data_IF_807423272727
#
_entry.id   IF_807423272727
#
_cell.length_a   1.000
_cell.length_b   1.000
_cell.length_c   1.000
_cell.angle_alpha   90.00
_cell.angle_beta   90.00
_cell.angle_gamma   90.00
#
_symmetry.space_group_name_H-M   'P 1'
#
loop_
_entity.id
_entity.type
_entity.pdbx_description
1 polymer ?
#
# COMPACT_ATOMS: atom_id res chain seq x y z
N UNK A 1 3.72 33.03 -3.04
CA UNK A 1 3.58 31.80 -2.98
C UNK A 1 4.66 31.87 -1.78
N UNK A 2 6.07 32.13 -2.12
CA UNK A 2 7.06 32.01 -1.09
C UNK A 2 7.10 32.00 0.44
N UNK A 3 5.65 33.32 0.23
CA UNK A 3 5.21 34.02 1.82
C UNK A 3 4.64 32.82 2.71
N UNK A 4 3.36 32.22 1.82
CA UNK A 4 2.35 31.07 1.84
C UNK A 4 3.11 30.25 2.06
N UNK A 5 4.71 29.71 1.63
CA UNK A 5 5.29 28.34 1.99
C UNK A 5 5.34 28.49 3.53
N UNK A 6 6.22 29.64 4.09
CA UNK A 6 7.27 30.08 4.62
C UNK A 6 6.32 29.68 6.22
N UNK A 7 4.72 30.49 5.74
CA UNK A 7 3.80 30.26 6.72
C UNK A 7 2.91 29.13 7.08
N UNK A 8 3.05 28.41 6.01
CA UNK A 8 2.15 26.73 6.48
C UNK A 8 2.77 25.83 6.46
N UNK A 9 4.01 25.42 5.81
CA UNK A 9 5.10 24.71 5.66
C UNK A 9 4.53 23.92 4.77
N UNK A 10 3.50 24.24 3.73
CA UNK A 10 3.36 23.42 2.41
C UNK A 10 3.60 24.05 0.82
N UNK A 11 4.52 22.78 0.05
CA UNK A 11 4.07 23.66 -0.88
C UNK A 11 3.40 24.04 -2.21
N UNK A 12 2.68 25.12 -2.52
CA UNK A 12 1.61 25.34 -3.17
C UNK A 12 2.04 25.52 -4.28
N UNK A 13 1.67 24.97 -5.71
CA UNK A 13 1.29 25.58 -7.30
C UNK A 13 0.39 26.56 -7.34
N UNK A 14 0.59 27.41 -7.73
CA UNK A 14 -0.07 28.74 -8.86
C UNK A 14 -0.15 28.57 -10.56
N UNK A 15 -1.41 29.24 -10.35
CA UNK A 15 -1.80 29.43 -11.82
C UNK A 15 -1.85 31.02 -12.38
N UNK A 16 -1.05 31.54 -13.55
CA UNK A 16 -0.81 32.99 -13.58
C UNK A 16 -1.48 32.94 -14.74
N UNK A 17 -3.10 33.29 -15.55
CA UNK A 17 -3.30 33.64 -16.29
C UNK A 17 -3.93 35.24 -16.88
N UNK A 18 -3.83 35.82 -18.01
CA UNK A 18 -4.34 37.22 -18.20
C UNK A 18 -5.59 36.61 -19.30
N UNK A 19 -6.48 35.24 -19.23
CA UNK A 19 -7.32 35.08 -20.07
C UNK A 19 -6.77 34.78 -21.18
N UNK A 20 -5.69 35.00 -21.94
CA UNK A 20 -5.36 34.40 -23.08
C UNK A 20 -4.10 33.46 -23.38
N UNK A 21 -2.95 33.69 -22.37
CA UNK A 21 -1.84 33.20 -21.97
C UNK A 21 -1.72 32.57 -20.72
N UNK A 22 -1.47 31.43 -20.51
CA UNK A 22 -1.24 30.64 -19.35
C UNK A 22 0.13 30.10 -18.66
N UNK A 23 0.72 30.45 -17.56
CA UNK A 23 1.70 29.59 -16.86
C UNK A 23 1.54 29.10 -15.38
N UNK A 24 1.97 27.88 -15.31
CA UNK A 24 1.79 27.44 -14.14
C UNK A 24 3.38 27.43 -12.95
N UNK A 25 3.18 27.63 -11.79
CA UNK A 25 4.08 28.39 -10.82
C UNK A 25 4.05 27.17 -9.79
N UNK A 26 5.28 26.25 -9.85
CA UNK A 26 5.33 24.79 -8.87
C UNK A 26 6.91 24.87 -7.80
N UNK A 27 6.74 24.07 -6.94
CA UNK A 27 7.92 23.63 -6.74
C UNK A 27 8.59 22.72 -6.94
N UNK A 28 10.50 22.68 -7.05
CA UNK A 28 10.87 21.47 -6.97
C UNK A 28 12.05 22.20 -6.36
N UNK A 29 11.89 21.31 -5.11
CA UNK A 29 12.60 21.13 -3.79
C UNK A 29 12.16 22.78 -3.00
N UNK A 30 12.91 23.36 -2.85
CA UNK A 30 12.83 24.21 -2.24
C UNK A 30 12.79 25.63 -3.21
N UNK A 31 12.61 25.60 -4.66
CA UNK A 31 12.38 26.68 -5.95
C UNK A 31 11.47 27.11 -6.43
N UNK A 32 11.08 28.00 -6.18
CA UNK A 32 9.56 27.87 -7.89
C UNK A 32 10.59 27.85 -8.67
N UNK A 33 9.78 26.94 -9.41
CA UNK A 33 9.72 26.73 -11.22
C UNK A 33 8.92 27.59 -11.83
N UNK A 34 8.14 27.74 -13.07
CA UNK A 34 7.24 28.18 -13.72
C UNK A 34 7.68 27.67 -14.99
N UNK A 35 6.83 27.55 -16.13
CA UNK A 35 6.26 27.25 -17.12
C UNK A 35 6.20 28.25 -17.76
N UNK A 36 6.28 28.33 -19.28
CA UNK A 36 6.69 29.36 -20.48
C UNK A 36 4.98 29.63 -19.98
N UNK A 37 5.01 30.90 -20.75
CA UNK A 37 3.47 31.49 -21.24
C UNK A 37 3.07 30.68 -22.26
N UNK A 38 2.24 29.71 -22.11
CA UNK A 38 1.35 29.05 -23.73
C UNK A 38 -0.06 29.72 -23.61
N UNK A 39 -0.91 29.66 -24.94
CA UNK A 39 -1.60 29.73 -25.16
C UNK A 39 -2.97 28.77 -24.54
N UNK A 40 -4.26 29.18 -23.88
CA UNK A 40 -4.76 28.50 -23.32
C UNK A 40 -5.45 27.25 -24.25
N UNK A 41 -5.44 26.23 -23.58
CA UNK A 41 -5.64 25.07 -24.53
C UNK A 41 -6.82 24.55 -23.59
N UNK A 42 -8.02 23.46 -24.32
CA UNK A 42 -8.85 22.78 -23.37
C UNK A 42 -8.44 22.42 -21.73
N UNK A 43 -7.36 21.74 -21.68
CA UNK A 43 -6.70 20.70 -20.88
C UNK A 43 -6.73 21.36 -19.73
N UNK A 44 -5.91 23.43 -20.20
CA UNK A 44 -5.50 24.07 -19.09
C UNK A 44 -6.72 24.52 -18.35
N UNK A 45 -8.37 24.40 -19.13
CA UNK A 45 -9.33 25.15 -18.46
C UNK A 45 -10.26 23.88 -17.78
N UNK A 46 -9.89 22.55 -18.04
CA UNK A 46 -10.22 21.75 -17.51
C UNK A 46 -9.44 21.42 -15.61
N UNK A 47 -8.23 21.60 -16.07
CA UNK A 47 -7.28 22.20 -14.79
C UNK A 47 -7.78 23.15 -13.83
N UNK A 48 -7.98 24.41 -14.46
CA UNK A 48 -8.70 25.90 -13.44
C UNK A 48 -9.79 25.13 -12.47
N UNK A 49 -10.72 24.70 -13.66
CA UNK A 49 -12.42 23.96 -13.36
C UNK A 49 -12.11 23.44 -12.23
N UNK A 50 -11.39 22.20 -12.18
CA UNK A 50 -10.79 20.88 -11.24
C UNK A 50 -10.52 21.73 -9.92
N UNK A 51 -9.18 22.76 -9.75
CA UNK A 51 -8.54 23.54 -9.01
C UNK A 51 -9.77 24.29 -8.69
N UNK A 52 -10.71 24.62 -8.56
CA UNK A 52 -11.23 25.89 -8.30
C UNK A 52 -12.76 24.68 -7.63
N UNK A 53 -13.21 23.69 -8.25
CA UNK A 53 -14.02 22.51 -7.68
C UNK A 53 -13.15 21.98 -6.21
N UNK A 54 -12.13 22.04 -6.18
CA UNK A 54 -11.37 21.45 -4.82
C UNK A 54 -10.78 22.16 -4.19
N UNK A 55 -11.56 23.42 -4.38
CA UNK A 55 -11.65 24.44 -3.17
C UNK A 55 -12.10 24.22 -2.09
N UNK A 56 -11.42 24.35 -0.67
CA UNK A 56 -11.98 23.65 0.60
C UNK A 56 -11.99 22.44 0.91
N UNK A 57 -11.43 21.40 0.10
CA UNK A 57 -11.44 19.68 0.12
C UNK A 57 -9.57 19.99 0.62
N UNK A 58 -9.45 18.75 1.45
CA UNK A 58 -8.14 18.51 2.37
C UNK A 58 -7.25 17.82 1.16
N UNK A 59 -6.10 18.01 1.54
CA UNK A 59 -4.49 17.47 0.53
C UNK A 59 -4.23 16.32 1.31
N UNK A 60 -4.07 15.42 0.39
CA UNK A 60 -2.83 14.00 0.85
C UNK A 60 -2.19 14.57 1.09
N UNK A 61 -1.71 15.35 2.58
CA UNK A 61 -0.21 15.48 3.35
C UNK A 61 -0.55 14.63 4.28
N UNK A 62 0.86 14.36 4.97
CA UNK A 62 1.47 13.97 6.39
C UNK A 62 0.71 14.33 7.73
N UNK A 63 0.15 15.89 7.50
CA UNK A 63 -0.06 16.47 8.51
C UNK A 63 -1.53 16.41 8.53
N UNK A 64 -2.32 16.34 7.44
CA UNK A 64 -3.63 16.30 7.23
C UNK A 64 -4.54 14.76 7.78
N UNK A 65 -3.18 13.82 7.14
CA UNK A 65 -3.75 12.22 7.39
C UNK A 65 -3.53 12.05 8.57
N UNK A 66 -2.30 12.58 9.47
CA UNK A 66 -2.22 12.40 11.09
C UNK A 66 -2.83 13.21 11.40
N UNK A 67 -3.54 14.22 11.33
CA UNK A 67 -4.64 15.23 12.43
C UNK A 67 -5.87 14.14 11.90
N UNK A 68 -6.19 14.04 11.38
CA UNK A 68 -7.54 13.05 11.21
C UNK A 68 -7.43 11.75 11.55
N UNK A 69 -6.25 11.02 11.15
CA UNK A 69 -6.33 9.44 11.53
C UNK A 69 -5.00 8.85 12.64
N UNK A 70 -4.24 9.81 13.40
CA UNK A 70 -3.71 9.63 14.89
C UNK A 70 -4.33 8.80 15.60
N UNK A 71 -3.55 7.77 16.44
CA UNK A 71 -4.27 6.84 17.02
C UNK A 71 -5.38 7.60 18.41
N UNK A 72 -4.86 8.82 18.77
CA UNK A 72 -5.98 9.48 19.28
C UNK A 72 -7.31 10.58 18.50
N UNK A 73 -7.08 10.78 17.32
CA UNK A 73 -8.11 10.92 16.76
C UNK A 73 -9.72 9.66 17.14
N UNK A 74 -10.76 10.25 17.14
CA UNK A 74 -12.02 10.15 17.50
C UNK A 74 -12.64 8.85 16.34
N UNK A 75 -12.14 9.12 15.08
CA UNK A 75 -12.27 8.03 13.87
C UNK A 75 -11.44 7.12 14.50
N UNK A 76 -10.19 7.21 14.59
CA UNK A 76 -8.80 5.62 14.97
C UNK A 76 -9.50 4.98 15.75
N UNK A 77 -9.77 5.92 16.90
CA UNK A 77 -9.89 5.33 18.07
C UNK A 77 -11.45 4.68 18.32
N UNK A 78 -12.69 5.08 17.44
CA UNK A 78 -13.07 4.79 17.22
C UNK A 78 -13.29 3.12 17.16
N UNK A 79 -12.67 2.92 15.31
CA UNK A 79 -12.34 1.87 14.43
C UNK A 79 -11.61 0.24 15.14
N UNK A 80 -10.47 1.27 16.07
CA UNK A 80 -10.06 0.30 16.81
C UNK A 80 -10.53 -0.50 18.12
N UNK A 81 -11.54 0.70 18.70
CA UNK A 81 -11.89 -0.07 19.66
C UNK A 81 -13.44 -1.35 19.74
N UNK A 82 -14.18 -0.53 18.11
CA UNK A 82 -15.22 -2.12 17.51
C UNK A 82 -13.88 -2.67 17.18
N UNK A 83 -12.87 -2.93 16.58
CA UNK A 83 -12.23 -3.87 16.13
C UNK A 83 -11.92 -4.24 17.48
N UNK A 84 -11.55 -4.47 18.43
CA UNK A 84 -11.11 -5.18 19.36
C UNK A 84 -12.14 -5.72 20.93
N UNK A 85 -13.18 -4.75 20.79
CA UNK A 85 -14.64 -5.71 21.27
C UNK A 85 -14.81 -6.74 20.30
N UNK A 86 -15.26 -6.38 19.33
CA UNK A 86 -15.21 -7.70 17.91
C UNK A 86 -14.23 -8.65 18.44
N UNK A 87 -13.32 -8.62 18.83
CA UNK A 87 -12.50 -9.91 18.53
C UNK A 87 -12.00 -10.86 20.23
N UNK A 88 -12.71 -9.50 20.73
CA UNK A 88 -12.37 -10.13 22.45
C UNK A 88 -13.70 -11.16 22.93
N UNK A 89 -14.90 -10.56 21.66
CA UNK A 89 -16.42 -11.16 22.03
C UNK A 89 -16.28 -12.06 21.62
N UNK A 90 -16.04 -12.19 19.85
CA UNK A 90 -16.15 -14.03 18.91
C UNK A 90 -15.13 -13.52 18.32
N UNK A 91 -14.29 -15.02 18.08
CA UNK A 91 -13.26 -15.00 16.65
C UNK A 91 -14.18 -15.75 16.00
N UNK A 92 -14.17 -15.64 14.81
CA UNK A 92 -14.49 -16.63 13.64
C UNK A 92 -13.47 -17.75 13.37
N UNK A 93 -13.89 -18.62 12.45
CA UNK A 93 -12.39 -19.75 11.91
C UNK A 93 -11.41 -18.77 11.62
N UNK A 94 -11.94 -18.27 10.24
CA UNK A 94 -11.09 -16.99 9.50
C UNK A 94 -10.31 -16.11 10.52
N UNK A 95 -10.58 -15.50 11.48
CA UNK A 95 -10.51 -14.68 12.14
C UNK A 95 -8.99 -15.45 13.45
N UNK A 96 -9.20 -16.46 13.56
CA UNK A 96 -8.27 -17.40 14.55
C UNK A 96 -7.49 -17.94 13.30
N UNK A 97 -7.48 -18.60 12.03
CA UNK A 97 -6.03 -18.96 11.33
C UNK A 97 -5.70 -17.62 10.75
N UNK A 98 -5.93 -16.44 10.21
CA UNK A 98 -4.95 -14.95 9.91
C UNK A 98 -4.46 -14.54 11.48
N UNK A 99 -4.85 -14.44 12.58
CA UNK A 99 -4.25 -14.56 13.57
C UNK A 99 -3.13 -15.31 14.33
N UNK A 100 -3.38 -16.50 13.73
CA UNK A 100 -2.07 -17.64 14.04
C UNK A 100 -0.74 -17.54 13.70
N UNK A 101 -1.35 -17.39 11.68
CA UNK A 101 -0.17 -17.32 11.21
C UNK A 101 0.77 -15.86 11.49
N UNK A 102 0.09 -14.58 11.71
CA UNK A 102 0.57 -13.77 12.15
C UNK A 102 1.45 -13.75 13.50
N UNK A 103 0.83 -14.52 14.19
CA UNK A 103 1.72 -14.80 15.22
C UNK A 103 2.89 -14.86 15.22
N UNK A 104 3.00 -16.63 14.35
CA UNK A 104 3.98 -16.63 13.32
C UNK A 104 5.04 -16.39 12.91
N UNK A 105 4.73 -15.07 11.83
CA UNK A 105 5.27 -14.59 11.26
C UNK A 105 6.39 -13.31 11.81
N UNK A 106 5.39 -12.90 13.23
CA UNK A 106 6.46 -11.65 14.08
C UNK A 106 6.84 -12.92 15.16
N UNK A 107 7.34 -13.69 15.21
CA UNK A 107 7.53 -14.75 16.22
C UNK A 107 7.49 -14.50 17.62
N UNK A 108 5.85 -14.16 17.79
CA UNK A 108 5.83 -13.90 18.91
C UNK A 108 5.43 -15.25 19.84
N UNK A 109 6.45 -15.58 20.52
CA UNK A 109 6.34 -16.78 21.11
C UNK A 109 6.23 -16.62 22.59
N UNK A 110 5.71 -17.29 23.05
CA UNK A 110 5.97 -17.42 25.11
C UNK A 110 7.17 -16.99 25.28
N UNK A 111 8.11 -17.55 24.64
CA UNK A 111 9.80 -17.15 25.16
C UNK A 111 10.17 -15.75 24.51
N UNK A 112 9.29 -14.65 24.46
CA UNK A 112 9.79 -13.28 24.19
C UNK A 112 10.51 -12.96 25.93
N UNK A 113 11.71 -12.70 25.48
CA UNK A 113 12.87 -12.18 26.48
C UNK A 113 12.89 -11.06 26.38
N UNK A 114 11.66 -10.28 26.22
CA UNK A 114 12.38 -8.95 26.11
C UNK A 114 12.97 -8.12 27.56
N UNK A 115 13.27 -7.46 27.78
CA UNK A 115 13.47 -6.89 29.26
C UNK A 115 12.35 -6.11 29.83
N UNK A 116 12.13 -6.95 30.96
CA UNK A 116 10.56 -6.98 31.84
C UNK A 116 10.29 -5.43 31.72
N UNK A 117 10.95 -4.92 31.77
CA UNK A 117 10.24 -2.77 31.32
C UNK A 117 9.44 -2.77 30.10
N UNK A 118 10.10 -3.21 28.86
CA UNK A 118 9.77 -2.94 27.93
C UNK A 118 8.28 -3.64 27.18
N UNK A 119 8.29 -4.87 27.97
CA UNK A 119 6.97 -5.59 27.98
C UNK A 119 5.85 -4.91 28.81
N UNK A 120 6.37 -3.96 30.03
CA UNK A 120 5.20 -2.90 30.94
C UNK A 120 4.71 -2.14 30.22
N UNK A 121 5.63 -1.70 29.75
CA UNK A 121 5.37 0.08 28.97
C UNK A 121 4.74 -0.39 28.10
N UNK A 122 4.63 -1.17 27.16
CA UNK A 122 3.91 -2.00 25.90
C UNK A 122 2.63 -2.27 26.59
N UNK A 123 2.17 -2.75 27.16
CA UNK A 123 1.19 -3.28 28.32
C UNK A 123 0.54 -2.07 28.64
N UNK A 124 1.02 -1.38 29.06
CA UNK A 124 0.41 0.14 29.57
C UNK A 124 -0.55 0.51 28.68
N UNK A 125 0.85 0.94 27.49
CA UNK A 125 0.16 1.72 26.50
C UNK A 125 -1.05 1.22 25.59
N UNK A 126 -1.15 -0.05 25.42
CA UNK A 126 -2.26 -0.73 24.90
C UNK A 126 -3.11 -0.59 25.76
N UNK A 127 -2.97 -0.65 27.47
CA UNK A 127 -4.40 -0.68 28.40
C UNK A 127 -5.34 1.03 28.00
N UNK A 128 -4.15 1.88 27.86
CA UNK A 128 -5.17 2.98 27.54
C UNK A 128 -5.39 3.28 26.41
N UNK A 129 -5.30 2.73 25.03
CA UNK A 129 -5.73 2.52 24.17
C UNK A 129 -7.11 1.94 23.78
N UNK A 130 -7.09 0.47 23.80
CA UNK A 130 -8.19 -0.11 24.14
C UNK A 130 -9.03 0.38 25.62
N UNK A 131 -8.51 1.11 26.00
CA UNK A 131 -9.31 0.87 27.85
C UNK A 131 -9.61 -0.07 28.72
N UNK A 132 -8.89 -1.35 28.01
CA UNK A 132 -9.05 -2.51 29.06
C UNK A 132 -7.72 -2.83 29.70
N UNK A 133 -7.79 -3.79 30.78
CA UNK A 133 -6.65 -4.09 31.29
C UNK A 133 -5.80 -4.83 30.81
N UNK A 134 -4.75 -5.39 29.73
CA UNK A 134 -3.65 -5.93 29.17
C UNK A 134 -2.37 -6.39 30.10
N UNK A 135 -2.70 -7.48 30.67
CA UNK A 135 -1.64 -7.91 31.59
C UNK A 135 -0.94 -9.57 31.28
N UNK A 136 -1.75 -10.00 30.36
CA UNK A 136 -1.10 -11.71 29.30
C UNK A 136 -0.56 -11.23 28.25
N UNK A 137 -0.14 -12.43 27.66
CA UNK A 137 0.33 -12.13 25.98
C UNK A 137 -0.78 -12.44 25.36
N UNK A 138 -1.99 -12.86 25.48
CA UNK A 138 -2.93 -13.62 24.79
C UNK A 138 -3.70 -12.07 24.39
N UNK A 139 -4.29 -11.20 25.49
CA UNK A 139 -4.41 -9.99 25.21
C UNK A 139 -3.86 -8.50 24.61
N UNK A 140 -2.57 -8.91 24.83
CA UNK A 140 -1.43 -8.06 24.35
C UNK A 140 -1.27 -8.41 22.89
N UNK A 141 -1.14 -9.82 22.52
CA UNK A 141 -1.15 -10.01 20.97
C UNK A 141 -2.51 -9.62 19.99
N UNK A 142 -3.72 -9.52 21.01
CA UNK A 142 -5.30 -8.91 20.21
C UNK A 142 -4.70 -7.57 20.00
N UNK A 143 -4.69 -6.74 21.14
CA UNK A 143 -4.09 -4.94 21.30
C UNK A 143 -3.62 -4.94 19.71
N UNK A 144 -2.33 -5.85 19.84
CA UNK A 144 -1.53 -5.38 18.51
C UNK A 144 -1.85 -5.75 17.12
N UNK A 145 -2.04 -7.21 17.18
CA UNK A 145 -3.22 -7.55 15.77
C UNK A 145 -4.11 -6.58 15.11
N UNK A 146 -5.13 -5.96 16.61
CA UNK A 146 -5.88 -4.92 15.72
C UNK A 146 -5.40 -3.51 15.60
N UNK A 147 -4.57 -2.98 16.56
CA UNK A 147 -3.88 -1.79 16.18
C UNK A 147 -3.18 -2.15 14.67
N UNK A 148 -2.62 -2.92 14.30
CA UNK A 148 -2.30 -2.82 12.97
C UNK A 148 -3.43 -3.17 12.02
N UNK A 149 -4.32 -4.28 12.06
CA UNK A 149 -5.15 -4.28 11.47
C UNK A 149 -5.96 -2.86 11.20
N UNK A 150 -6.82 -1.58 12.20
CA UNK A 150 -6.80 -0.39 12.12
C UNK A 150 -5.94 0.20 11.09
N UNK A 151 -4.51 0.56 11.36
CA UNK A 151 -3.88 1.03 10.39
C UNK A 151 -3.84 0.34 9.11
N UNK A 152 -4.01 -0.83 8.77
CA UNK A 152 -4.33 -1.18 7.46
C UNK A 152 -5.49 -1.15 6.90
N UNK A 153 -6.58 -1.37 7.68
CA UNK A 153 -7.99 -0.44 6.86
C UNK A 153 -7.52 0.87 5.98
N UNK A 154 -7.08 2.01 6.95
CA UNK A 154 -6.74 3.13 6.60
C UNK A 154 -6.03 3.42 5.93
N UNK A 155 -5.49 2.79 5.21
CA UNK A 155 -4.24 2.54 4.15
C UNK A 155 -5.09 2.17 2.58
N UNK A 156 -5.86 0.99 3.26
CA UNK A 156 -6.57 0.44 2.25
C UNK A 156 -7.42 1.24 1.53
N UNK A 157 -8.22 2.12 2.67
CA UNK A 157 -9.07 3.06 2.28
C UNK A 157 -8.45 4.28 1.28
N UNK A 158 -7.46 4.57 1.82
CA UNK A 158 -6.84 6.07 1.63
C UNK A 158 -6.59 5.55 -0.11
N UNK A 159 -5.90 4.36 -0.60
CA UNK A 159 -5.50 3.83 -1.29
C UNK A 159 -7.06 3.64 -2.71
N UNK A 160 -7.42 3.25 -2.01
CA UNK A 160 -9.21 3.17 -2.94
C UNK A 160 -9.85 4.47 -2.98
N UNK A 161 -9.89 5.18 -2.44
CA UNK A 161 -10.32 6.99 -2.31
C UNK A 161 -9.17 7.32 -3.61
N UNK A 162 -8.28 6.96 -4.17
CA UNK A 162 -6.97 7.92 -4.86
C UNK A 162 -7.31 6.74 -6.71
N UNK A 163 -8.57 6.22 -6.83
CA UNK A 163 -8.77 5.93 -7.77
C UNK A 163 -9.93 6.24 -8.12
N UNK A 164 -10.27 6.38 -9.21
CA UNK A 164 -10.82 7.17 -9.91
C UNK A 164 -12.14 6.44 -9.86
N UNK A 165 -12.63 5.40 -10.32
CA UNK A 165 -13.65 4.43 -10.69
C UNK A 165 -13.26 2.86 -10.09
N UNK A 166 -14.30 2.61 -8.94
CA UNK A 166 -14.90 1.16 -8.71
C UNK A 166 -15.61 0.44 -9.68
N UNK A 167 -14.83 -0.66 -9.57
CA UNK A 167 -15.82 -1.74 -10.80
C UNK A 167 -16.22 -2.77 -9.78
N UNK A 168 -16.89 -2.29 -9.10
CA UNK A 168 -17.29 -3.46 -7.66
C UNK A 168 -19.32 -3.71 -8.14
N UNK A 169 -20.15 -2.49 -8.23
CA UNK A 169 -21.59 -2.79 -8.81
C UNK A 169 -21.86 -1.89 -9.17
N UNK A 170 -23.20 -2.08 -9.67
CA UNK A 170 -23.53 -0.74 -10.73
C UNK A 170 -24.14 0.51 -9.82
N UNK A 171 -23.88 -0.10 -8.73
CA UNK A 171 -24.42 1.12 -7.29
C UNK A 171 -23.36 1.75 -6.57
N UNK A 172 -22.16 0.82 -7.15
CA UNK A 172 -20.74 1.57 -5.95
C UNK A 172 -19.96 1.74 -8.07
N UNK A 173 -19.76 3.13 -8.26
CA UNK A 173 -18.39 3.60 -9.18
C UNK A 173 -17.84 4.39 -8.79
N UNK A 174 -18.26 4.91 -7.74
CA UNK A 174 -17.35 6.20 -7.28
C UNK A 174 -16.50 5.66 -5.36
N UNK A 175 -16.25 6.31 -4.97
CA UNK A 175 -15.83 6.13 -3.79
C UNK A 175 -16.76 6.77 -2.91
N UNK A 176 -17.70 7.90 -3.58
CA UNK A 176 -17.92 8.60 -2.32
C UNK A 176 -19.82 7.56 -2.09
N UNK A 177 -20.07 6.62 -3.35
CA UNK A 177 -20.80 5.52 -3.12
C UNK A 177 -20.92 4.97 -1.92
N UNK A 178 -19.89 4.91 -1.43
CA UNK A 178 -19.42 4.02 -0.32
C UNK A 178 -19.84 4.57 1.11
N UNK A 179 -20.24 5.96 1.10
CA UNK A 179 -20.80 6.93 2.42
C UNK A 179 -22.18 6.30 2.17
N UNK A 180 -22.82 5.85 1.13
CA UNK A 180 -24.48 6.10 1.17
C UNK A 180 -24.90 4.47 1.43
N UNK A 181 -24.09 3.44 0.56
CA UNK A 181 -24.69 1.81 1.02
C UNK A 181 -25.15 1.34 2.06
N UNK A 182 -25.58 0.54 2.71
CA UNK A 182 -25.82 -0.05 3.87
C UNK A 182 -24.66 -1.51 4.04
N UNK A 183 -25.08 -1.92 5.31
CA UNK A 183 -24.30 -2.34 6.20
C UNK A 183 -23.84 -3.91 5.25
N UNK A 184 -24.66 -4.52 4.81
CA UNK A 184 -24.17 -5.73 3.80
C UNK A 184 -23.22 -5.59 2.66
N UNK A 185 -23.50 -4.52 2.21
CA UNK A 185 -23.14 -3.97 0.90
C UNK A 185 -21.84 -3.69 1.43
N UNK A 186 -21.58 -2.34 2.22
CA UNK A 186 -20.54 -2.32 2.65
C UNK A 186 -19.70 -3.39 3.20
N UNK A 187 -19.96 -4.28 3.79
CA UNK A 187 -19.02 -5.50 4.23
C UNK A 187 -18.64 -6.30 3.00
N UNK A 188 -19.77 -6.92 1.81
CA UNK A 188 -19.11 -7.43 0.78
C UNK A 188 -18.04 -6.45 0.20
N UNK A 189 -18.47 -5.27 -0.07
CA UNK A 189 -17.20 -4.44 -0.30
C UNK A 189 -16.08 -4.00 -0.14
N UNK A 190 -15.91 -4.71 1.67
CA UNK A 190 -14.59 -4.55 2.30
C UNK A 190 -13.73 -5.71 2.06
N UNK A 191 -14.92 -6.73 1.86
CA UNK A 191 -14.31 -8.60 1.73
C UNK A 191 -13.46 -8.19 -0.18
N UNK A 192 -14.31 -7.81 -0.70
CA UNK A 192 -13.85 -7.53 -2.21
C UNK A 192 -12.42 -6.93 -2.28
N UNK A 193 -12.48 -5.53 -1.38
CA UNK A 193 -11.31 -4.69 -1.04
C UNK A 193 -10.16 -5.84 -0.67
N UNK A 194 -10.59 -6.52 0.60
CA UNK A 194 -9.23 -7.29 1.09
C UNK A 194 -8.49 -8.45 -0.13
N UNK A 195 -9.75 -9.01 -0.55
CA UNK A 195 -8.85 -10.22 -1.77
C UNK A 195 -8.72 -8.90 -3.35
N UNK A 196 -8.26 -8.03 -2.79
CA UNK A 196 -7.61 -7.29 -4.25
C UNK A 196 -8.30 -7.06 -5.52
N UNK A 197 -9.44 -7.43 -5.57
CA UNK A 197 -10.50 -7.46 -6.46
C UNK A 197 -10.90 -6.12 -7.10
N UNK A 198 -11.47 -4.90 -6.26
CA UNK A 198 -11.64 -3.89 -6.49
C UNK A 198 -10.39 -2.97 -7.43
N UNK A 199 -8.79 -3.21 -7.12
CA UNK A 199 -7.76 -2.95 -7.77
C UNK A 199 -7.68 -3.09 -8.75
N UNK A 200 -7.89 -5.23 -9.38
CA UNK A 200 -7.17 -6.05 -9.84
C UNK A 200 -8.32 -5.65 -11.49
N UNK A 201 -9.73 -5.86 -10.66
CA UNK A 201 -10.79 -4.82 -12.08
C UNK A 201 -10.02 -3.79 -12.63
N UNK A 202 -9.37 -2.87 -11.81
CA UNK A 202 -9.07 -1.16 -12.64
C UNK A 202 -7.49 -1.50 -13.20
N UNK A 203 -6.79 -2.87 -13.18
CA UNK A 203 -6.14 -2.86 -13.95
C UNK A 203 -4.49 -2.82 -13.07
N UNK A 204 -4.77 -2.75 -11.49
CA UNK A 204 -3.67 -2.98 -10.89
C UNK A 204 -3.14 -4.23 -10.15
N UNK A 205 -2.67 -5.18 -10.46
CA UNK A 205 -2.47 -6.31 -10.02
C UNK A 205 -1.68 -5.78 -8.09
N UNK A 206 -1.70 -6.82 -7.88
CA UNK A 206 -0.97 -6.85 -6.31
C UNK A 206 -1.18 -5.74 -5.55
N UNK A 207 -1.45 -5.02 -5.58
CA UNK A 207 -1.51 -3.53 -4.97
C UNK A 207 -2.34 -3.92 -3.64
N UNK A 208 -3.08 -4.45 -3.79
CA UNK A 208 -4.07 -5.09 -2.02
C UNK A 208 -4.29 -6.60 -2.91
N UNK A 209 -3.76 -7.71 -2.00
CA UNK A 209 -3.84 -9.05 -2.16
C UNK A 209 -3.82 -9.67 -0.31
N UNK A 210 -5.37 -10.56 -0.33
CA UNK A 210 -5.61 -10.85 0.82
C UNK A 210 -4.67 -11.68 1.81
N UNK A 211 -4.97 -10.66 3.09
CA UNK A 211 -3.25 -9.58 3.88
C UNK A 211 -4.26 -10.66 5.46
N UNK A 212 -2.97 -10.69 5.98
CA UNK A 212 -3.98 -11.23 8.02
C UNK A 212 -4.86 -10.20 8.01
N UNK A 213 -4.94 -9.25 7.67
CA UNK A 213 -5.39 -7.80 8.30
C UNK A 213 -7.08 -7.80 7.82
N UNK A 214 -7.61 -9.14 7.04
CA UNK A 214 -8.63 -9.06 6.44
C UNK A 214 -9.70 -9.65 7.23
N UNK A 215 -9.44 -10.02 8.45
CA UNK A 215 -10.55 -10.98 9.43
C UNK A 215 -11.89 -10.53 9.85
N UNK A 216 -11.63 -8.88 10.22
CA UNK A 216 -12.70 -7.89 10.24
C UNK A 216 -13.50 -7.83 9.18
N UNK A 217 -13.95 -8.27 7.56
CA UNK A 217 -14.68 -8.42 6.76
C UNK A 217 -15.58 -9.68 6.90
N UNK A 218 -15.27 -11.02 7.09
CA UNK A 218 -15.73 -11.70 7.57
C UNK A 218 -17.32 -11.37 8.03
N UNK A 219 -18.55 -12.08 6.88
CA UNK A 219 -19.89 -11.94 7.69
C UNK A 219 -20.20 -12.07 8.63
N UNK A 220 -19.21 -13.05 9.89
CA UNK A 220 -19.66 -13.53 10.87
C UNK A 220 -18.91 -12.86 11.89
N UNK A 221 -17.84 -11.92 11.38
CA UNK A 221 -17.11 -10.89 12.38
C UNK A 221 -17.87 -9.71 12.40
N UNK A 222 -17.98 -9.50 11.41
CA UNK A 222 -18.93 -8.00 10.98
C UNK A 222 -20.12 -7.54 11.68
N UNK A 223 -19.86 -6.52 12.18
CA UNK A 223 -21.12 -6.00 13.18
C UNK A 223 -20.98 -4.24 13.01
N UNK A 224 -22.77 -3.92 13.54
CA UNK A 224 -22.97 -2.64 13.34
C UNK A 224 -21.69 -1.78 13.90
N UNK A 225 -21.29 -1.61 14.43
CA UNK A 225 -19.80 -0.71 15.33
C UNK A 225 -18.79 -0.77 14.13
N UNK A 226 -18.12 -2.10 13.98
CA UNK A 226 -17.24 -1.91 12.50
C UNK A 226 -17.82 -1.09 11.48
N UNK A 227 -18.93 -1.51 11.11
CA UNK A 227 -19.55 -1.23 9.65
C UNK A 227 -19.71 0.71 9.73
N UNK A 228 -20.12 1.41 11.35
CA UNK A 228 -20.00 2.65 11.53
C UNK A 228 -18.65 3.07 11.54
N UNK A 229 -17.58 2.87 12.40
CA UNK A 229 -16.30 3.27 12.57
C UNK A 229 -16.02 3.13 11.01
N UNK A 230 -15.95 2.10 9.96
CA UNK A 230 -15.51 2.55 8.34
C UNK A 230 -15.89 3.48 7.72
N UNK A 231 -17.82 3.48 7.89
CA UNK A 231 -18.46 4.29 7.27
C UNK A 231 -18.23 5.80 7.77
N UNK A 232 -17.07 6.17 8.86
CA UNK A 232 -16.90 7.41 9.66
C UNK A 232 -15.42 7.68 9.20
N UNK A 233 -14.75 6.56 8.29
CA UNK A 233 -13.80 7.08 7.48
C UNK A 233 -13.62 7.30 6.29
N UNK A 234 -15.07 6.62 5.82
CA UNK A 234 -15.02 7.10 4.39
C UNK A 234 -15.84 8.29 4.40
N UNK A 235 -16.41 8.71 5.17
CA UNK A 235 -16.58 10.17 5.35
C UNK A 235 -15.25 11.22 5.15
N UNK A 236 -15.03 10.74 6.15
CA UNK A 236 -13.42 11.73 6.47
C UNK A 236 -12.79 11.87 5.16
N UNK A 237 -12.76 10.96 4.63
CA UNK A 237 -11.94 10.78 3.34
C UNK A 237 -12.44 11.16 1.98
N UNK A 238 -13.91 11.55 2.13
CA UNK A 238 -14.53 12.08 1.16
C UNK A 238 -14.06 14.01 1.06
N UNK A 239 -13.90 14.59 2.04
CA UNK A 239 -13.30 15.38 1.99
C UNK A 239 -11.41 15.53 1.69
N UNK A 240 -10.90 14.98 0.90
CA UNK A 240 -10.02 14.82 0.52
C UNK A 240 -10.00 14.86 -0.85
N UNK A 241 -9.53 15.50 -1.37
CA UNK A 241 -9.20 15.84 -2.86
C UNK A 241 -8.16 14.54 -3.83
N UNK A 242 -8.76 13.75 -4.57
CA UNK A 242 -7.79 13.17 -5.20
C UNK A 242 -6.91 14.09 -6.60
N UNK A 243 -7.64 14.69 -7.14
CA UNK A 243 -7.08 15.29 -7.86
C UNK A 243 -5.70 16.09 -7.90
N UNK A 244 -5.34 15.46 -6.06
CA UNK A 244 -3.82 16.35 -6.10
C UNK A 244 -2.44 15.30 -6.37
N UNK A 245 -3.19 13.94 -7.03
CA UNK A 245 -2.58 12.95 -7.51
C UNK A 245 -2.53 12.60 -8.69
N UNK A 246 -3.04 13.74 -9.74
CA UNK A 246 -2.83 13.35 -10.98
C UNK A 246 -1.77 14.20 -11.59
N UNK A 247 -0.81 15.27 -10.72
CA UNK A 247 -0.26 16.21 -11.44
C UNK A 247 1.49 16.66 -10.73
N UNK A 248 1.20 16.37 -9.20
CA UNK A 248 2.66 16.36 -8.59
C UNK A 248 2.68 15.90 -7.34
N UNK A 249 2.86 15.03 -7.07
CA UNK A 249 3.67 14.30 -5.79
C UNK A 249 4.42 14.90 -4.88
N UNK A 250 5.00 15.61 -4.37
CA UNK A 250 5.87 15.49 -3.56
C UNK A 250 5.74 13.96 -2.75
N UNK A 251 6.93 13.24 -2.99
CA UNK A 251 6.54 12.24 -2.52
C UNK A 251 6.97 12.52 -0.69
N UNK A 252 6.20 12.74 -0.11
CA UNK A 252 6.06 13.00 1.34
C UNK A 252 5.34 11.81 1.83
N UNK A 253 6.04 11.25 2.82
CA UNK A 253 5.97 10.05 3.41
C UNK A 253 4.86 9.88 3.82
N UNK A 254 3.37 10.01 3.86
CA UNK A 254 2.30 10.36 4.63
C UNK A 254 2.42 9.15 5.71
N UNK A 255 2.57 7.56 5.29
CA UNK A 255 2.01 6.75 6.02
C UNK A 255 3.25 6.23 6.76
N UNK A 256 4.58 6.58 6.37
CA UNK A 256 5.41 6.41 7.86
C UNK A 256 5.01 7.27 9.22
N UNK A 257 4.60 8.56 9.04
CA UNK A 257 3.86 9.42 9.79
C UNK A 257 2.50 9.03 10.53
N UNK A 258 1.96 8.74 9.57
CA UNK A 258 0.35 7.79 10.19
C UNK A 258 0.96 6.63 10.71
N UNK A 259 1.67 5.61 10.61
CA UNK A 259 2.21 4.49 11.29
C UNK A 259 2.76 5.18 12.64
N UNK A 260 3.67 6.01 12.46
CA UNK A 260 4.31 6.30 13.66
C UNK A 260 3.33 6.59 14.76
N UNK A 261 2.02 7.64 14.27
CA UNK A 261 1.04 8.26 15.16
C UNK A 261 0.11 7.16 15.39
N UNK A 262 0.01 6.50 15.05
CA UNK A 262 -0.95 5.24 15.36
C UNK A 262 -0.60 4.35 16.46
N UNK A 263 0.68 3.03 15.93
CA UNK A 263 1.73 2.75 16.62
C UNK A 263 2.91 3.43 17.60
N UNK A 264 2.37 3.70 18.99
CA UNK A 264 3.31 3.92 20.12
C UNK A 264 4.30 3.86 20.11
N UNK A 265 5.87 4.93 20.27
CA UNK A 265 7.25 4.12 20.13
C UNK A 265 7.53 3.16 20.93
N UNK A 266 7.13 2.59 22.18
CA UNK A 266 6.70 1.34 22.84
C UNK A 266 6.46 0.21 22.34
N UNK A 267 5.50 0.59 21.66
CA UNK A 267 4.63 -0.82 20.25
C UNK A 267 6.21 -0.96 19.11
N UNK A 268 6.55 0.43 18.78
CA UNK A 268 7.15 0.15 17.44
C UNK A 268 8.52 -0.26 18.05
N UNK A 269 9.62 0.27 18.88
CA UNK A 269 10.58 -0.12 19.66
C UNK A 269 10.85 -2.13 20.19
N UNK A 270 9.75 -2.31 20.83
CA UNK A 270 9.90 -4.00 20.72
C UNK A 270 9.31 -4.67 19.80
N UNK A 271 8.94 -4.28 18.49
CA UNK A 271 8.96 -5.00 17.29
C UNK A 271 9.93 -4.77 16.56
N UNK A 272 11.21 -3.93 16.87
CA UNK A 272 12.30 -3.40 16.31
C UNK A 272 12.25 -2.74 14.83
N UNK A 273 10.73 -1.94 15.12
CA UNK A 273 10.90 -1.15 13.78
C UNK A 273 11.12 0.17 14.16
N UNK A 274 12.59 0.46 13.27
CA UNK A 274 13.06 1.75 12.55
C UNK A 274 12.64 3.22 11.40
N UNK A 275 12.60 3.84 11.46
CA UNK A 275 12.11 3.95 10.24
C UNK A 275 13.28 5.13 9.74
N UNK A 276 13.38 5.06 8.61
CA UNK A 276 14.57 5.73 7.69
C UNK A 276 13.88 7.16 7.68
N UNK A 277 14.61 8.52 7.93
CA UNK A 277 13.94 9.46 7.80
C UNK A 277 14.18 9.40 5.83
N UNK A 278 13.15 10.59 5.67
CA UNK A 278 12.92 10.64 4.16
C UNK A 278 14.45 11.48 3.52
N UNK A 279 14.98 12.27 4.30
CA UNK A 279 16.08 12.95 3.83
C UNK A 279 17.26 12.37 4.19
N UNK A 280 17.81 11.24 4.70
CA UNK A 280 18.23 10.33 5.15
C UNK A 280 18.44 8.96 3.47
N UNK A 281 17.02 8.83 3.01
CA UNK A 281 17.44 7.99 2.05
C UNK A 281 17.31 8.89 1.00
N UNK A 282 17.28 10.04 0.22
CA UNK A 282 16.80 10.90 -0.56
C UNK A 282 19.16 10.99 -0.55
N UNK A 283 19.48 11.33 0.90
CA UNK A 283 20.73 11.36 0.40
C UNK A 283 21.77 10.37 -0.12
N UNK A 284 21.21 9.58 0.26
CA UNK A 284 21.95 7.82 0.21
C UNK A 284 21.38 7.68 -1.76
N UNK A 285 20.36 7.22 -1.77
CA UNK A 285 20.00 7.34 -3.37
C UNK A 285 20.95 8.55 -4.45
N UNK A 286 20.79 9.76 -3.95
CA UNK A 286 21.28 10.74 -4.90
C UNK A 286 23.21 10.26 -4.45
N UNK A 287 23.73 9.89 -3.72
CA UNK A 287 25.45 10.13 -3.69
C UNK A 287 25.18 8.50 -4.74
N UNK A 288 24.59 7.71 -4.30
CA UNK A 288 24.79 5.96 -5.38
C UNK A 288 24.75 6.64 -6.32
N UNK A 289 23.43 7.06 -7.10
CA UNK A 289 23.74 7.34 -8.18
C UNK A 289 24.75 7.86 -9.36
N UNK A 290 24.94 9.16 -8.38
CA UNK A 290 26.36 10.17 -8.85
C UNK A 290 27.70 9.18 -8.85
N UNK A 291 27.98 8.18 -8.09
CA UNK A 291 28.83 6.92 -8.21
C UNK A 291 28.48 6.08 -9.35
N UNK A 292 27.02 5.90 -9.36
CA UNK A 292 27.14 4.87 -10.46
C UNK A 292 27.20 5.64 -12.01
N UNK A 293 27.15 6.90 -12.26
CA UNK A 293 27.29 7.61 -13.27
C UNK A 293 26.73 6.52 -14.53
N UNK A 294 25.62 6.31 -14.57
CA UNK A 294 24.89 5.59 -15.05
C UNK A 294 23.26 6.11 -15.34
N UNK A 295 22.93 6.11 -16.82
CA UNK A 295 21.26 6.71 -16.93
C UNK A 295 20.61 5.41 -16.52
N UNK A 296 20.90 4.11 -17.14
CA UNK A 296 20.23 3.06 -16.90
C UNK A 296 20.46 2.04 -15.51
N UNK A 297 19.79 1.91 -14.42
CA UNK A 297 20.26 0.83 -13.18
C UNK A 297 19.26 -0.12 -12.85
N UNK A 298 19.12 -0.79 -12.35
CA UNK A 298 18.15 -1.49 -11.36
C UNK A 298 18.57 -1.68 -9.71
N UNK A 299 17.48 -1.00 -9.03
CA UNK A 299 18.08 -1.17 -7.53
C UNK A 299 16.91 -1.77 -6.86
N UNK A 300 17.09 -2.85 -5.90
CA UNK A 300 16.19 -3.40 -4.99
C UNK A 300 16.76 -2.89 -3.69
N UNK A 301 16.01 -2.94 -2.91
CA UNK A 301 15.73 -2.89 -1.34
C UNK A 301 15.41 -4.01 -0.61
N UNK A 302 15.94 -5.23 -0.22
CA UNK A 302 15.37 -6.04 0.07
C UNK A 302 14.93 -6.42 1.77
N UNK A 303 14.65 -4.72 2.42
CA UNK A 303 14.37 -4.57 3.99
C UNK A 303 13.80 -3.54 3.75
N UNK A 304 12.55 -3.41 2.74
CA UNK A 304 12.08 -2.01 2.61
C UNK A 304 11.48 -1.41 3.11
N UNK A 305 10.80 -1.77 4.17
CA UNK A 305 9.92 -1.30 5.23
C UNK A 305 8.74 -0.86 4.58
N UNK A 306 8.41 0.54 5.13
CA UNK A 306 7.20 1.18 3.99
C UNK A 306 7.45 1.87 2.95
N UNK A 307 9.00 1.66 2.52
CA UNK A 307 8.71 1.56 1.07
C UNK A 307 10.36 3.41 1.03
N UNK A 308 10.37 3.75 2.08
CA UNK A 308 11.16 5.64 2.03
C UNK A 308 12.30 5.46 0.67
N UNK A 309 13.19 4.02 0.27
CA UNK A 309 14.19 4.20 -0.56
C UNK A 309 13.50 4.03 -1.44
N UNK A 310 12.31 2.93 -1.92
CA UNK A 310 11.82 3.12 -3.00
C UNK A 310 11.51 4.41 -3.62
N UNK A 311 10.82 4.91 -3.19
CA UNK A 311 9.74 6.45 -3.06
C UNK A 311 11.00 7.51 -3.67
N UNK A 312 11.88 7.51 -2.91
CA UNK A 312 13.58 8.00 -3.11
C UNK A 312 13.66 7.71 -4.55
N UNK A 313 14.06 6.15 -5.15
CA UNK A 313 14.47 6.03 -6.15
C UNK A 313 13.32 6.36 -7.25
N UNK A 314 12.05 6.26 -6.99
CA UNK A 314 11.04 6.87 -8.09
C UNK A 314 11.25 8.35 -8.29
N UNK A 315 11.34 8.73 -7.08
CA UNK A 315 11.28 10.44 -6.93
C UNK A 315 12.70 11.21 -7.91
N UNK A 316 13.72 10.08 -8.07
CA UNK A 316 15.03 11.00 -8.62
C UNK A 316 15.02 10.44 -10.30
N UNK A 317 14.29 9.02 -10.50
CA UNK A 317 13.74 9.07 -11.74
C UNK A 317 12.68 10.47 -12.53
N UNK A 318 11.49 10.36 -11.73
CA UNK A 318 10.48 11.24 -12.16
C UNK A 318 11.07 13.25 -12.39
N UNK A 319 11.80 13.43 -11.15
CA UNK A 319 12.57 14.79 -10.97
C UNK A 319 13.07 15.07 -12.37
N UNK A 320 13.67 14.49 -13.20
CA UNK A 320 14.14 14.23 -15.05
C UNK A 320 13.12 14.72 -15.70
N UNK A 321 12.29 14.99 -15.28
CA UNK A 321 10.79 14.92 -16.31
C UNK A 321 10.22 16.10 -15.84
N UNK A 322 9.35 17.05 -16.91
CA UNK A 322 8.49 18.23 -16.47
C UNK A 322 7.24 17.36 -16.64
N UNK A 323 7.02 16.62 -16.24
CA UNK A 323 5.57 15.60 -15.52
C UNK A 323 4.15 16.42 -16.94
N UNK A 324 4.51 17.70 -16.47
CA UNK A 324 3.25 18.62 -17.38
C UNK A 324 3.40 18.18 -18.86
N UNK A 325 4.61 17.92 -18.87
CA UNK A 325 4.58 18.19 -20.96
C UNK A 325 4.88 17.21 -21.40
N UNK A 326 4.98 16.15 -20.87
CA UNK A 326 4.60 14.53 -21.28
C UNK A 326 3.80 14.62 -21.94
N UNK A 327 3.96 13.27 -23.58
CA UNK A 327 2.88 12.62 -23.71
C UNK A 327 2.34 11.68 -22.92
N UNK A 328 1.31 11.10 -23.62
CA UNK A 328 0.94 9.49 -22.97
C UNK A 328 2.18 8.88 -22.85
N UNK A 329 2.63 8.80 -24.32
CA UNK A 329 3.93 7.42 -24.64
C UNK A 329 4.81 7.98 -23.55
N UNK A 330 5.51 8.92 -23.31
CA UNK A 330 6.26 9.21 -22.74
C UNK A 330 6.11 8.63 -21.13
N UNK A 331 4.90 9.03 -20.72
CA UNK A 331 4.36 8.88 -19.52
C UNK A 331 4.20 7.06 -19.41
N UNK A 332 4.26 6.46 -20.43
CA UNK A 332 4.01 4.63 -20.65
C UNK A 332 5.70 4.06 -20.10
N UNK A 333 6.80 4.99 -21.24
CA UNK A 333 7.95 5.19 -21.12
C UNK A 333 8.22 5.13 -19.87
N UNK A 334 7.84 6.09 -19.10
CA UNK A 334 8.31 6.31 -18.06
C UNK A 334 7.98 5.44 -16.69
N UNK A 335 6.59 4.64 -16.57
CA UNK A 335 6.11 4.08 -15.80
C UNK A 335 7.05 2.73 -16.40
N UNK A 336 6.99 2.41 -17.05
CA UNK A 336 7.50 1.20 -17.72
C UNK A 336 9.06 0.82 -17.09
N UNK A 337 9.64 1.90 -17.31
CA UNK A 337 11.44 2.42 -16.72
C UNK A 337 10.96 2.16 -15.29
N UNK A 338 10.01 3.16 -14.32
CA UNK A 338 10.10 2.45 -12.71
C UNK A 338 9.68 1.21 -12.43
N UNK A 339 9.21 0.84 -13.11
CA UNK A 339 8.30 -0.38 -13.04
C UNK A 339 9.40 -1.93 -13.10
N UNK A 340 10.24 -1.36 -14.09
CA UNK A 340 11.42 -2.91 -14.21
C UNK A 340 13.03 -1.83 -13.42
N UNK A 341 12.69 -1.08 -12.58
CA UNK A 341 14.14 -0.19 -12.39
C UNK A 341 14.17 -0.53 -10.77
N UNK A 342 12.92 -0.38 -10.02
CA UNK A 342 13.07 0.01 -8.55
C UNK A 342 11.88 -1.28 -7.94
N UNK A 343 12.74 -1.99 -7.04
CA UNK A 343 12.32 -2.98 -6.24
C UNK A 343 12.10 -3.19 -4.59
N UNK A 344 11.23 -3.94 -4.15
CA UNK A 344 11.07 -4.04 -3.00
C UNK A 344 10.57 -5.20 -2.33
N UNK A 345 11.47 -5.66 -1.58
CA UNK A 345 11.20 -7.01 -0.81
C UNK A 345 10.87 -6.77 1.28
N UNK A 346 10.16 -7.26 1.84
CA UNK A 346 10.04 -6.84 2.89
C UNK A 346 9.75 -8.31 3.57
N UNK A 347 9.63 -8.53 5.02
CA UNK A 347 9.28 -10.33 5.69
C UNK A 347 7.85 -9.85 6.19
N UNK A 348 7.63 -7.91 6.64
CA UNK A 348 6.48 -7.68 7.09
C UNK A 348 5.43 -7.34 6.09
N UNK A 349 4.02 -8.17 6.26
CA UNK A 349 3.06 -7.77 5.44
C UNK A 349 2.27 -6.47 5.32
N UNK A 350 2.43 -5.64 6.49
CA UNK A 350 2.05 -3.86 7.08
C UNK A 350 2.95 -3.30 5.95
N UNK A 351 4.50 -3.34 6.54
CA UNK A 351 5.39 -2.63 5.39
C UNK A 351 5.33 -2.83 3.97
N UNK A 352 5.47 -4.23 3.35
CA UNK A 352 4.87 -4.10 2.04
C UNK A 352 3.39 -3.61 1.80
N UNK A 353 2.18 -3.63 2.17
CA UNK A 353 1.05 -3.31 1.65
C UNK A 353 1.46 -1.48 1.76
N UNK A 354 2.17 -1.20 2.92
CA UNK A 354 2.35 0.45 3.12
C UNK A 354 3.49 0.86 1.49
N UNK A 355 4.06 0.30 1.70
CA UNK A 355 5.32 0.32 0.50
C UNK A 355 4.37 0.23 -0.89
N UNK A 356 3.53 -0.63 -1.24
CA UNK A 356 2.54 -0.88 -2.47
C UNK A 356 2.16 0.38 -2.86
N UNK A 357 1.48 0.82 -1.66
CA UNK A 357 0.32 1.96 -1.34
C UNK A 357 1.26 2.97 -1.74
N UNK A 358 2.13 3.36 -1.12
CA UNK A 358 3.35 4.39 -1.28
C UNK A 358 4.02 4.56 -2.85
N UNK A 359 4.16 3.25 -3.34
CA UNK A 359 4.72 3.16 -4.74
C UNK A 359 3.83 3.59 -5.83
N UNK A 360 2.15 2.81 -5.46
CA UNK A 360 1.14 3.36 -6.39
C UNK A 360 0.72 4.73 -6.36
N UNK A 361 0.71 5.72 -5.37
CA UNK A 361 1.01 6.95 -5.31
C UNK A 361 1.85 7.97 -6.08
N UNK A 362 3.01 7.32 -6.25
CA UNK A 362 3.84 7.98 -6.47
C UNK A 362 4.05 7.65 -7.71
N UNK A 363 3.70 6.46 -8.73
CA UNK A 363 3.61 6.64 -10.19
C UNK A 363 2.31 6.73 -10.71
N UNK A 364 1.03 7.20 -9.65
CA UNK A 364 -0.40 7.50 -10.46
C UNK A 364 -0.52 8.52 -11.33
N UNK A 365 0.19 9.63 -11.34
CA UNK A 365 0.41 10.65 -12.66
C UNK A 365 0.79 10.05 -13.89
N UNK A 366 1.46 8.98 -13.85
CA UNK A 366 1.46 8.54 -14.82
C UNK A 366 0.77 7.19 -15.47
N UNK A 367 0.36 6.55 -14.65
CA UNK A 367 -0.99 5.48 -15.04
C UNK A 367 -2.46 6.18 -15.53
N UNK A 368 -2.62 5.75 -16.71
CA UNK A 368 -4.06 5.19 -17.52
C UNK A 368 -4.69 4.23 -17.46
N UNK A 369 -4.85 3.12 -18.71
CA UNK A 369 -5.43 2.16 -18.45
C UNK A 369 -4.25 0.79 -19.02
N UNK A 370 -3.15 1.05 -18.43
CA UNK A 370 -2.62 -0.09 -18.74
C UNK A 370 -2.39 -1.27 -17.36
N UNK A 371 -2.36 -2.48 -17.35
CA UNK A 371 -2.06 -3.65 -16.46
C UNK A 371 -1.01 -3.08 -16.05
N UNK A 372 -0.72 -2.50 -14.58
CA UNK A 372 0.33 -3.03 -13.91
C UNK A 372 0.34 -4.08 -12.54
N UNK A 373 1.82 -4.20 -12.16
CA UNK A 373 2.02 -5.37 -11.51
C UNK A 373 3.40 -3.84 -10.12
N UNK A 374 2.95 -3.89 -9.00
CA UNK A 374 4.07 -3.01 -8.26
C UNK A 374 4.63 -4.27 -7.70
N UNK A 375 6.09 -3.85 -8.08
CA UNK A 375 7.46 -4.61 -7.71
C UNK A 375 7.93 -4.49 -6.61
N UNK A 376 6.99 -5.14 -5.35
CA UNK A 376 7.42 -4.43 -3.93
C UNK A 376 6.51 -5.99 -3.32
N UNK A 377 7.33 -7.02 -2.69
CA UNK A 377 6.97 -8.46 -2.48
C UNK A 377 6.86 -8.64 -0.98
N UNK A 378 6.38 -9.41 -0.58
CA UNK A 378 6.39 -10.20 0.72
C UNK A 378 6.99 -10.62 0.64
N UNK A 379 8.42 -11.34 1.27
CA UNK A 379 9.01 -12.70 1.45
C UNK A 379 10.47 -12.12 2.31
N UNK A 380 11.07 -13.44 2.57
CA UNK A 380 12.41 -13.49 3.15
C UNK A 380 13.33 -13.36 2.14
N UNK A 381 13.91 -12.24 2.17
CA UNK A 381 15.41 -11.69 0.99
C UNK A 381 16.23 -12.26 1.62
N UNK A 382 16.47 -13.18 2.78
CA UNK A 382 17.68 -14.07 2.56
C UNK A 382 17.41 -15.72 2.77
N UNK A 383 16.31 -15.58 1.91
CA UNK A 383 15.53 -17.08 1.69
C UNK A 383 15.55 -17.52 0.55
N UNK A 384 16.83 -17.99 -0.32
CA UNK A 384 17.31 -17.68 -1.86
C UNK A 384 16.89 -18.81 -2.24
N UNK A 385 15.57 -19.30 -3.34
CA UNK A 385 15.68 -20.82 -3.89
C UNK A 385 16.86 -21.07 -4.62
N UNK A 386 16.83 -22.48 -4.41
CA UNK A 386 17.84 -23.64 -5.00
C UNK A 386 17.86 -23.63 -6.66
N UNK A 387 18.68 -23.20 -7.19
CA UNK A 387 18.78 -24.07 -8.77
C UNK A 387 19.18 -25.99 -8.49
N UNK A 388 18.07 -26.32 -8.77
CA UNK A 388 18.51 -27.72 -9.35
C UNK A 388 18.17 -28.31 -10.92
N UNK A 389 18.65 -29.35 -11.12
CA UNK A 389 18.18 -29.80 -12.42
C UNK A 389 17.74 -31.06 -12.33
N UNK A 390 16.13 -31.57 -13.00
CA UNK A 390 15.32 -32.96 -12.72
C UNK A 390 15.12 -32.67 -14.73
N UNK A 391 15.53 -34.40 -14.78
CA UNK A 391 14.86 -34.75 -16.20
C UNK A 391 15.50 -33.64 -17.41
N UNK A 392 16.76 -33.10 -17.31
CA UNK A 392 17.48 -32.03 -18.06
C UNK A 392 16.49 -30.69 -17.98
N UNK A 393 15.71 -30.04 -17.03
CA UNK A 393 15.00 -29.19 -17.00
C UNK A 393 15.56 -28.62 -15.77
N UNK A 394 16.18 -27.08 -15.82
CA UNK A 394 16.48 -25.85 -14.65
C UNK A 394 15.49 -25.78 -14.24
N UNK A 395 15.47 -26.29 -12.86
CA UNK A 395 14.06 -25.61 -11.88
C UNK A 395 14.80 -24.98 -10.60
N UNK A 396 13.72 -24.12 -10.15
CA UNK A 396 14.22 -23.41 -8.59
C UNK A 396 13.66 -24.70 -7.85
N UNK A 397 13.65 -24.98 -6.59
CA UNK A 397 13.06 -25.33 -5.65
C UNK A 397 13.02 -24.90 -3.95
N UNK A 398 11.72 -24.70 -3.31
CA UNK A 398 11.56 -23.83 -2.87
C UNK A 398 10.70 -24.47 -1.35
N UNK A 399 10.96 -24.53 0.15
CA UNK A 399 10.28 -25.02 0.82
C UNK A 399 9.77 -23.93 1.60
N UNK A 400 7.91 -24.00 1.90
CA UNK A 400 7.61 -23.03 2.21
C UNK A 400 6.97 -24.03 3.21
N UNK A 401 7.39 -23.84 5.05
CA UNK A 401 6.81 -24.20 6.18
C UNK A 401 5.39 -24.17 6.40
N UNK A 402 4.51 -24.54 6.76
CA UNK A 402 3.12 -24.42 7.69
C UNK A 402 2.92 -24.75 8.55
N UNK A 403 1.59 -24.61 8.85
CA UNK A 403 1.30 -25.85 10.23
C UNK A 403 1.04 -27.06 9.99
N UNK A 404 0.26 -27.07 8.38
CA UNK A 404 0.16 -28.32 7.85
C UNK A 404 1.20 -29.47 7.41
N UNK A 405 2.27 -28.45 7.42
CA UNK A 405 3.61 -29.43 7.04
C UNK A 405 3.96 -28.41 6.17
N UNK A 406 5.34 -29.11 5.62
CA UNK A 406 6.23 -28.45 4.60
C UNK A 406 5.84 -28.89 3.17
N UNK A 407 5.60 -27.61 2.35
CA UNK A 407 5.32 -27.81 1.54
C UNK A 407 6.92 -27.85 0.38
N UNK A 408 7.12 -28.15 -0.11
CA UNK A 408 8.10 -28.59 -1.47
C UNK A 408 7.96 -28.28 -2.97
N UNK A 409 8.13 -26.88 -3.34
CA UNK A 409 7.71 -26.17 -4.69
C UNK A 409 8.54 -26.15 -5.52
N UNK A 410 8.88 -26.71 -6.61
CA UNK A 410 9.46 -27.18 -7.89
C UNK A 410 8.47 -26.75 -9.25
N UNK A 411 9.56 -25.24 -9.48
CA UNK A 411 9.06 -24.73 -10.83
C UNK A 411 10.12 -24.54 -11.76
N UNK A 412 10.05 -25.03 -13.21
CA UNK A 412 10.83 -24.70 -14.10
C UNK A 412 11.45 -23.13 -14.08
N UNK A 413 12.58 -23.11 -14.37
CA UNK A 413 13.29 -21.27 -14.12
C UNK A 413 12.39 -21.00 -15.32
N UNK A 414 12.51 -20.70 -16.50
CA UNK A 414 11.57 -20.17 -17.43
C UNK A 414 10.13 -20.00 -17.55
N UNK A 415 9.53 -21.03 -16.60
CA UNK A 415 8.46 -20.47 -15.71
C UNK A 415 8.01 -19.23 -14.90
N UNK A 416 9.11 -19.37 -13.92
CA UNK A 416 9.36 -18.38 -12.75
C UNK A 416 10.15 -16.37 -13.23
N UNK A 417 10.78 -17.13 -14.34
CA UNK A 417 11.30 -15.56 -14.92
C UNK A 417 10.30 -15.08 -16.06
N UNK A 418 9.51 -16.13 -16.54
CA UNK A 418 8.45 -14.97 -17.85
C UNK A 418 8.07 -14.18 -16.43
N UNK A 419 7.77 -13.05 -17.73
CA UNK A 419 6.68 -11.96 -17.82
C UNK A 419 5.51 -11.67 -17.59
N UNK A 420 5.03 -13.12 -17.47
CA UNK A 420 3.86 -13.95 -17.01
C UNK A 420 3.02 -14.53 -15.76
N UNK A 421 4.69 -14.68 -15.21
CA UNK A 421 4.32 -15.77 -14.07
C UNK A 421 3.37 -14.90 -13.13
N UNK A 422 3.49 -13.99 -12.66
CA UNK A 422 2.58 -13.79 -11.53
C UNK A 422 1.23 -13.65 -12.08
N UNK A 423 0.49 -13.03 -13.31
CA UNK A 423 -0.78 -13.10 -13.87
C UNK A 423 -1.17 -14.57 -14.07
N UNK A 424 -0.25 -15.71 -13.99
CA UNK A 424 -0.70 -16.73 -14.44
C UNK A 424 -0.88 -17.73 -12.83
N UNK A 425 0.21 -16.95 -11.97
CA UNK A 425 -0.44 -17.78 -10.57
C UNK A 425 -1.51 -16.54 -9.78
N UNK A 426 -1.70 -15.82 -10.23
CA UNK A 426 -3.24 -15.04 -9.94
C UNK A 426 -4.53 -15.89 -10.63
N UNK A 427 -4.20 -15.99 -11.57
CA UNK A 427 -5.34 -17.54 -12.65
C UNK A 427 -5.29 -18.68 -11.23
N UNK A 428 -4.49 -19.26 -11.49
CA UNK A 428 -4.26 -20.42 -10.71
C UNK A 428 -5.04 -19.97 -8.94
N UNK A 429 -5.13 -19.04 -8.06
CA UNK A 429 -5.18 -18.79 -6.89
C UNK A 429 -7.23 -18.80 -6.89
N UNK A 430 -7.59 -18.08 -8.44
CA UNK A 430 -8.95 -18.23 -8.36
C UNK A 430 -9.35 -19.38 -8.48
N UNK A 431 -8.79 -20.84 -9.12
CA UNK A 431 -9.39 -21.68 -9.26
C UNK A 431 -9.08 -22.88 -7.87
N UNK A 432 -8.25 -22.22 -7.20
CA UNK A 432 -7.89 -22.69 -6.06
C UNK A 432 -9.41 -22.35 -5.12
N UNK A 433 -9.51 -21.27 -5.16
CA UNK A 433 -10.53 -20.48 -4.37
C UNK A 433 -12.06 -21.11 -4.64
N UNK A 434 -12.15 -22.03 -6.20
CA UNK A 434 -13.19 -22.53 -6.70
C UNK A 434 -13.27 -24.29 -5.89
N UNK A 435 -12.26 -24.53 -5.64
CA UNK A 435 -11.97 -25.64 -4.93
C UNK A 435 -11.75 -26.87 -5.88
N UNK A 436 -11.54 -26.69 -7.17
CA UNK A 436 -11.46 -27.07 -8.56
C UNK A 436 -9.99 -28.04 -8.24
N UNK A 437 -9.77 -29.11 -8.27
CA UNK A 437 -7.74 -29.84 -8.45
C UNK A 437 -8.09 -29.91 -9.86
N UNK A 438 -8.79 -30.47 -10.88
CA UNK A 438 -8.74 -31.33 -12.34
C UNK A 438 -8.55 -29.99 -12.94
N UNK A 439 -9.15 -29.05 -12.53
CA UNK A 439 -8.80 -27.26 -13.31
C UNK A 439 -7.80 -26.64 -13.19
N UNK A 440 -7.08 -27.11 -11.64
CA UNK A 440 -6.04 -26.07 -11.34
C UNK A 440 -4.72 -26.90 -11.80
N UNK A 441 -4.92 -28.36 -11.66
CA UNK A 441 -3.88 -29.72 -12.38
C UNK A 441 -3.87 -29.03 -13.90
N UNK A 442 -4.93 -28.34 -14.92
CA UNK A 442 -5.01 -28.86 -16.40
C UNK A 442 -4.06 -26.85 -16.69
N UNK A 443 -4.41 -26.18 -15.56
CA UNK A 443 -4.22 -24.60 -15.78
C UNK A 443 -2.66 -24.86 -15.72
N UNK A 444 -1.72 -25.47 -14.74
CA UNK A 444 -0.27 -25.71 -13.95
C UNK A 444 0.26 -26.31 -15.61
N UNK A 445 -0.32 -27.45 -16.17
CA UNK A 445 0.23 -27.71 -17.43
C UNK A 445 0.13 -26.88 -18.82
N UNK A 446 -0.79 -26.12 -18.66
CA UNK A 446 -0.84 -25.44 -20.29
C UNK A 446 0.01 -24.15 -19.50
N UNK A 447 0.43 -23.75 -18.18
CA UNK A 447 1.40 -22.73 -18.27
C UNK A 447 2.83 -23.01 -18.38
N UNK A 448 2.78 -24.45 -18.51
CA UNK A 448 4.57 -24.71 -18.59
C UNK A 448 4.56 -24.86 -20.08
N UNK A 449 5.86 -24.56 -20.82
CA UNK A 449 5.91 -24.78 -22.26
C UNK A 449 6.35 -25.91 -22.73
N UNK A 450 5.71 -26.20 -23.49
CA UNK A 450 5.91 -27.10 -24.18
C UNK A 450 7.44 -27.84 -24.42
N UNK A 451 8.03 -26.70 -24.83
CA UNK A 451 9.07 -27.19 -25.09
C UNK A 451 10.34 -27.65 -23.80
N UNK A 452 9.44 -27.57 -22.77
CA UNK A 452 10.43 -27.50 -21.06
C UNK A 452 9.94 -28.92 -20.68
N UNK A 453 9.01 -29.78 -21.53
CA UNK A 453 8.40 -31.27 -21.15
C UNK A 453 8.89 -31.98 -21.86
N UNK A 454 10.36 -32.18 -22.66
CA UNK A 454 10.53 -33.44 -24.04
C UNK A 454 12.05 -33.85 -22.74
#
# INVERSE_FOLDING_TARGET
MKQIHNESGNNYQGLVTNGKKIAYLYFIGDEIKNTAFSTIEVKDLDRIIQSLINVGSKQFSPKNIVSDFKSTSHITQNLSNSLYDAICTHKTQKTEMLMEEWQVLFRLSESDKGQNQDIEKRRKKLSEIFSDNINNNEKEYLALYVLQTSYAIIVKLIACKVIQTLSFSEDVKFFSDLSIIDSIKLQRFMEKLEDGYVFSSGGIRNLLEGDFYSWYSDKNQWNQKIYNSIKNIIKELEFYSSSNFSYEFQTIDIFKDLYMEIMPNEIRHSLGEYFTPSWMADHVVSRSLEKLNKESWKAIDPCCGSGVFLISLIKSILDKHELYSLTIKEKQELLLRILSSVYGIDLNPLSVLTARVSYFLAIRPLIDDQKIEIPVYLGDSANIPQKIELDNIACYTYTVDTKQGDFNIIFPCNFVESSSFFERMYRLQTTVEAEDPKLLYHQIIENIDKDSIQ
#
